data_IF_774897913624
#
_entry.id   IF_774897913624
#
_cell.length_a   1.000
_cell.length_b   1.000
_cell.length_c   1.000
_cell.angle_alpha   90.00
_cell.angle_beta   90.00
_cell.angle_gamma   90.00
#
_symmetry.space_group_name_H-M   'P 1'
#
loop_
_entity.id
_entity.type
_entity.pdbx_description
1 polymer ?
#
# COMPACT_ATOMS: atom_id res chain seq x y z
N UNK A 1 21.87 -65.46 -13.35
CA UNK A 1 21.82 -63.97 -13.64
C UNK A 1 20.56 -63.51 -13.75
N UNK A 2 19.74 -62.63 -13.19
CA UNK A 2 18.66 -61.88 -14.01
C UNK A 2 18.73 -60.37 -12.57
N UNK A 3 19.48 -59.37 -13.21
CA UNK A 3 19.41 -57.96 -12.97
C UNK A 3 18.32 -57.66 -13.83
N UNK A 4 16.96 -57.42 -13.74
CA UNK A 4 16.14 -56.77 -14.32
C UNK A 4 15.34 -55.80 -13.41
N UNK A 5 16.34 -54.58 -12.92
CA UNK A 5 15.60 -53.96 -11.68
C UNK A 5 14.37 -52.85 -12.67
N UNK A 6 14.15 -53.21 -13.84
CA UNK A 6 13.01 -52.31 -14.26
C UNK A 6 12.25 -52.97 -15.59
N UNK A 7 10.79 -53.22 -15.36
CA UNK A 7 10.33 -54.05 -16.52
C UNK A 7 10.11 -53.00 -18.27
N UNK A 8 10.20 -53.92 -19.35
CA UNK A 8 10.24 -52.90 -20.48
C UNK A 8 8.51 -51.67 -20.21
N UNK A 9 7.80 -51.94 -19.56
CA UNK A 9 6.68 -51.40 -19.44
C UNK A 9 6.65 -50.15 -18.33
N UNK A 10 8.05 -50.28 -17.28
CA UNK A 10 7.95 -48.99 -16.58
C UNK A 10 9.18 -48.06 -17.71
N UNK A 11 9.99 -48.80 -18.36
CA UNK A 11 11.24 -47.78 -18.63
C UNK A 11 10.14 -47.27 -19.78
N UNK A 12 9.24 -47.17 -20.50
CA UNK A 12 8.34 -46.73 -21.15
C UNK A 12 7.59 -45.92 -20.70
N UNK A 13 6.97 -46.10 -19.54
CA UNK A 13 6.08 -45.23 -18.72
C UNK A 13 6.63 -44.28 -18.68
N UNK A 14 8.24 -44.51 -17.57
CA UNK A 14 9.01 -43.22 -16.83
C UNK A 14 9.39 -42.05 -18.22
N UNK A 15 10.07 -42.76 -18.93
CA UNK A 15 10.41 -41.84 -20.00
C UNK A 15 8.94 -41.24 -20.80
N UNK A 16 8.43 -41.90 -20.89
CA UNK A 16 6.81 -40.90 -21.70
C UNK A 16 6.47 -39.83 -20.25
N UNK A 17 6.26 -40.10 -19.19
CA UNK A 17 5.97 -39.28 -18.26
C UNK A 17 7.21 -38.52 -18.35
N UNK A 18 8.45 -38.45 -18.25
CA UNK A 18 9.45 -37.62 -18.22
C UNK A 18 9.59 -36.35 -19.37
N UNK A 19 9.31 -36.90 -20.24
CA UNK A 19 9.47 -35.99 -21.78
C UNK A 19 8.21 -35.21 -21.73
N UNK A 20 6.79 -35.57 -21.53
CA UNK A 20 5.74 -34.93 -21.42
C UNK A 20 5.71 -34.26 -20.29
N UNK A 21 6.11 -34.32 -18.85
CA UNK A 21 6.51 -33.45 -17.88
C UNK A 21 7.24 -32.43 -17.98
N UNK A 22 8.26 -32.83 -19.20
CA UNK A 22 8.85 -31.27 -19.48
C UNK A 22 8.55 -30.56 -20.42
N UNK A 23 7.98 -30.97 -21.45
CA UNK A 23 7.05 -30.24 -22.52
C UNK A 23 6.01 -29.57 -21.58
N UNK A 24 5.31 -30.45 -20.73
CA UNK A 24 3.91 -29.48 -20.00
C UNK A 24 4.88 -28.15 -19.40
N UNK A 25 5.80 -28.91 -18.23
CA UNK A 25 7.11 -27.36 -17.63
C UNK A 25 7.09 -26.27 -18.68
N UNK A 26 7.72 -26.60 -19.36
CA UNK A 26 8.15 -25.50 -20.85
C UNK A 26 6.83 -24.78 -21.29
N UNK A 27 5.83 -25.34 -21.56
CA UNK A 27 4.59 -24.43 -21.66
C UNK A 27 4.22 -23.66 -20.43
N UNK A 28 4.18 -24.38 -19.56
CA UNK A 28 3.58 -23.33 -18.31
C UNK A 28 4.32 -22.52 -17.52
N UNK A 29 5.49 -22.66 -17.47
CA UNK A 29 6.37 -21.87 -17.02
C UNK A 29 6.43 -20.61 -17.34
N UNK A 30 6.40 -20.08 -18.34
CA UNK A 30 6.32 -18.42 -18.70
C UNK A 30 4.95 -18.10 -18.64
N UNK A 31 3.59 -18.61 -18.19
CA UNK A 31 2.57 -17.89 -17.80
C UNK A 31 2.25 -18.41 -16.19
N UNK A 32 2.96 -19.08 -15.54
CA UNK A 32 3.11 -19.17 -14.22
C UNK A 32 4.25 -17.93 -13.94
N UNK A 33 4.99 -17.77 -14.49
CA UNK A 33 6.11 -16.62 -14.06
C UNK A 33 5.56 -15.12 -14.75
N UNK A 34 4.32 -15.20 -15.35
CA UNK A 34 3.42 -13.81 -16.19
C UNK A 34 2.88 -13.78 -14.75
N UNK A 35 2.65 -14.64 -14.42
CA UNK A 35 1.05 -14.29 -13.10
C UNK A 35 1.70 -13.91 -11.96
N UNK A 36 2.99 -14.40 -11.95
CA UNK A 36 3.58 -14.47 -10.36
C UNK A 36 4.95 -13.04 -10.04
N UNK A 37 5.23 -12.84 -11.75
CA UNK A 37 6.17 -11.93 -12.15
C UNK A 37 5.87 -10.57 -11.34
N UNK A 38 4.76 -10.03 -11.49
CA UNK A 38 3.95 -8.08 -11.07
C UNK A 38 4.70 -8.62 -9.40
N UNK A 39 3.87 -9.47 -8.61
CA UNK A 39 3.91 -10.01 -7.27
C UNK A 39 5.68 -9.77 -6.90
N UNK A 40 6.58 -10.16 -7.64
CA UNK A 40 7.62 -10.60 -7.11
C UNK A 40 8.95 -8.76 -7.86
N UNK A 41 7.83 -7.76 -8.08
CA UNK A 41 8.70 -7.08 -8.39
C UNK A 41 9.03 -6.27 -7.11
N UNK A 42 9.66 -5.58 -6.85
CA UNK A 42 10.08 -4.47 -5.88
C UNK A 42 9.94 -3.32 -5.81
N UNK A 43 8.36 -2.78 -5.72
CA UNK A 43 8.72 -1.26 -5.69
C UNK A 43 9.66 -0.95 -4.78
N UNK A 44 10.59 -0.12 -6.05
CA UNK A 44 11.36 0.91 -5.47
C UNK A 44 10.40 2.65 -4.62
N UNK A 45 10.91 2.44 -3.71
CA UNK A 45 9.81 3.76 -3.09
C UNK A 45 9.62 4.87 -3.58
N UNK A 46 8.16 4.80 -4.31
CA UNK A 46 8.08 5.58 -5.60
C UNK A 46 8.06 7.31 -5.25
N UNK A 47 9.30 7.74 -6.49
CA UNK A 47 9.23 9.31 -6.60
C UNK A 47 8.57 9.90 -5.16
N UNK A 48 8.76 10.68 -4.71
CA UNK A 48 8.86 12.19 -3.97
C UNK A 48 7.61 13.15 -4.64
N UNK A 49 6.19 13.01 -4.71
CA UNK A 49 5.27 14.01 -5.14
C UNK A 49 5.31 15.41 -4.54
N UNK A 50 5.12 16.50 -5.48
CA UNK A 50 5.46 17.86 -4.81
C UNK A 50 3.40 17.79 -4.32
N UNK A 51 3.40 18.40 -3.46
CA UNK A 51 2.58 19.16 -3.18
C UNK A 51 2.31 20.73 -3.19
N UNK A 52 1.18 21.28 -3.28
CA UNK A 52 0.70 22.66 -3.68
C UNK A 52 0.93 23.42 -1.92
N UNK A 53 1.25 22.47 -1.13
CA UNK A 53 1.30 23.21 0.71
C UNK A 53 2.96 23.73 0.56
N UNK A 54 2.70 24.68 1.20
CA UNK A 54 4.05 25.30 1.44
C UNK A 54 4.02 24.64 3.24
N UNK A 55 5.66 24.63 3.78
CA UNK A 55 5.91 24.21 5.15
C UNK A 55 4.92 25.04 5.99
N UNK A 56 5.83 26.03 5.00
CA UNK A 56 5.37 27.58 6.48
C UNK A 56 3.94 27.82 6.52
N UNK A 57 2.97 27.56 6.03
CA UNK A 57 1.89 27.20 6.30
C UNK A 57 0.62 26.75 6.93
N UNK A 58 1.56 24.87 7.83
CA UNK A 58 0.97 24.15 7.88
C UNK A 58 0.93 24.88 9.72
N UNK A 59 -0.18 25.00 9.97
CA UNK A 59 -0.59 24.88 10.97
C UNK A 59 -0.68 23.63 12.23
N UNK A 60 -1.08 23.76 13.80
CA UNK A 60 -1.45 22.83 14.21
C UNK A 60 -2.72 21.70 13.96
N UNK A 61 -3.54 22.05 13.31
CA UNK A 61 -4.80 21.56 12.94
C UNK A 61 -4.03 20.56 12.00
N UNK A 62 -5.05 19.59 11.41
CA UNK A 62 -4.98 18.46 10.17
C UNK A 62 -5.67 19.51 9.06
N UNK A 63 -4.86 19.58 8.15
CA UNK A 63 -5.22 20.42 6.83
C UNK A 63 -5.70 19.01 5.24
N UNK A 64 -6.51 19.04 4.74
CA UNK A 64 -6.36 18.33 3.71
C UNK A 64 -5.50 18.46 2.78
N UNK A 65 -4.83 17.66 2.19
CA UNK A 65 -3.78 18.20 1.28
C UNK A 65 -3.67 17.30 -0.04
N UNK A 66 -4.48 17.90 -1.05
CA UNK A 66 -4.65 17.20 -2.30
C UNK A 66 -3.31 16.97 -3.14
N UNK A 67 -2.77 15.69 -3.60
CA UNK A 67 -1.66 15.46 -5.10
C UNK A 67 -1.91 14.52 -5.59
N UNK A 68 -1.06 14.98 -6.78
CA UNK A 68 -1.56 14.37 -8.12
C UNK A 68 -0.16 13.82 -8.42
N UNK A 69 -0.57 12.56 -9.29
CA UNK A 69 1.09 11.86 -9.52
C UNK A 69 0.58 10.87 -10.64
N UNK A 70 1.36 10.65 -11.61
CA UNK A 70 1.24 9.35 -13.00
C UNK A 70 1.33 8.36 -12.43
N UNK A 71 0.38 7.71 -11.95
CA UNK A 71 0.28 5.93 -12.13
C UNK A 71 0.30 5.39 -13.16
N UNK A 72 1.27 4.16 -13.44
CA UNK A 72 1.38 3.19 -14.93
C UNK A 72 1.29 2.35 -14.56
N UNK A 73 0.20 1.50 -15.08
CA UNK A 73 -0.97 0.45 -14.64
C UNK A 73 -0.65 -0.90 -15.95
N UNK A 74 0.44 -0.73 -16.07
CA UNK A 74 0.55 -2.04 -17.36
C UNK A 74 1.49 -1.27 -18.49
N UNK A 75 -0.08 -1.22 -19.36
CA UNK A 75 0.20 -0.51 -20.64
C UNK A 75 -0.44 0.99 -20.63
N UNK A 76 -1.28 1.41 -19.61
CA UNK A 76 -2.04 2.43 -19.43
C UNK A 76 -1.68 3.21 -18.25
N UNK A 77 -1.01 4.34 -18.43
CA UNK A 77 -0.92 5.78 -17.74
C UNK A 77 -2.09 6.71 -17.44
N UNK A 78 -2.29 6.89 -16.23
CA UNK A 78 -3.43 7.54 -15.83
C UNK A 78 -3.15 8.50 -14.35
N UNK A 79 -3.59 9.63 -14.47
CA UNK A 79 -3.61 10.63 -13.07
C UNK A 79 -4.28 10.31 -11.96
N UNK A 80 -3.98 9.98 -11.18
CA UNK A 80 -4.69 9.62 -9.60
C UNK A 80 -4.35 10.78 -8.62
N UNK A 81 -5.27 11.16 -7.61
CA UNK A 81 -5.09 12.21 -7.26
C UNK A 81 -5.32 11.62 -5.80
N UNK A 82 -4.32 11.46 -4.96
CA UNK A 82 -4.45 11.52 -3.93
C UNK A 82 -4.44 12.69 -2.35
N UNK A 83 -5.09 11.84 -1.05
CA UNK A 83 -5.06 12.57 -0.67
C UNK A 83 -4.58 12.41 0.75
N UNK A 84 -3.92 13.18 1.79
CA UNK A 84 -3.68 13.40 2.68
C UNK A 84 -3.64 14.29 3.67
N UNK A 85 -3.98 13.83 4.53
CA UNK A 85 -3.83 14.87 6.46
C UNK A 85 -2.34 15.07 6.62
N UNK A 86 -2.16 16.78 6.53
CA UNK A 86 -0.96 17.43 6.81
C UNK A 86 -1.28 17.85 8.26
N UNK A 87 -0.51 18.19 9.33
CA UNK A 87 -0.07 19.51 10.49
C UNK A 87 1.40 19.25 10.90
N UNK A 88 1.11 20.21 11.87
CA UNK A 88 2.34 20.15 12.66
C UNK A 88 1.90 19.93 13.88
N UNK A 89 2.72 18.87 14.53
CA UNK A 89 2.13 18.25 15.74
C UNK A 89 3.18 19.23 17.31
N UNK A 90 2.58 18.94 18.46
CA UNK A 90 3.23 20.28 19.16
C UNK A 90 4.54 20.07 19.56
N UNK A 91 5.15 19.49 18.87
CA UNK A 91 6.70 19.32 18.81
C UNK A 91 7.68 19.97 18.02
N UNK A 92 6.54 20.13 17.04
CA UNK A 92 6.72 21.34 15.57
C UNK A 92 6.98 19.90 14.74
N UNK A 93 7.33 18.91 14.80
CA UNK A 93 7.29 17.79 13.34
C UNK A 93 6.16 17.74 12.14
N UNK A 94 6.40 17.66 11.33
CA UNK A 94 5.14 17.49 10.46
C UNK A 94 4.56 16.10 10.54
N UNK A 95 3.31 15.67 10.45
CA UNK A 95 3.19 14.47 10.49
C UNK A 95 1.58 14.78 9.40
N UNK A 96 2.64 13.54 8.01
CA UNK A 96 0.97 13.17 6.87
C UNK A 96 0.79 11.81 7.13
N UNK A 97 -0.70 12.26 7.46
CA UNK A 97 -1.28 10.59 7.44
C UNK A 97 -2.23 10.31 5.90
N UNK A 98 -2.24 9.29 5.83
CA UNK A 98 -3.42 8.73 4.89
C UNK A 98 -4.70 8.74 5.53
N UNK A 99 -5.45 9.32 4.92
CA UNK A 99 -7.08 9.07 5.33
C UNK A 99 -7.39 8.05 4.96
N UNK A 100 -7.13 6.54 4.28
CA UNK A 100 -7.56 5.76 4.24
C UNK A 100 -8.06 4.59 5.47
N UNK A 101 -9.13 4.20 5.82
CA UNK A 101 -9.67 3.71 6.96
C UNK A 101 -9.07 2.44 6.99
N UNK A 102 -8.66 1.40 8.19
CA UNK A 102 -8.32 0.28 8.18
C UNK A 102 -8.85 -0.39 8.27
N UNK A 103 -10.46 -0.61 8.30
CA UNK A 103 -11.22 -1.11 8.19
C UNK A 103 -11.78 -1.59 6.78
N UNK A 104 -12.49 -0.82 6.03
CA UNK A 104 -12.28 -1.52 4.64
C UNK A 104 -12.15 -0.12 3.41
N UNK A 105 -11.34 0.77 3.76
CA UNK A 105 -10.58 1.64 2.85
C UNK A 105 -11.39 2.98 2.72
N UNK A 106 -12.39 3.45 3.00
CA UNK A 106 -13.39 4.56 3.03
C UNK A 106 -12.13 5.78 3.77
N UNK A 107 -12.18 7.11 3.31
CA UNK A 107 -12.11 8.12 3.41
C UNK A 107 -12.35 8.76 5.05
N UNK A 108 -11.54 8.90 5.90
CA UNK A 108 -11.76 9.32 7.19
C UNK A 108 -11.37 10.96 7.36
N UNK A 109 -12.04 11.47 8.02
CA UNK A 109 -12.06 13.15 8.15
C UNK A 109 -11.97 13.80 9.41
N UNK A 110 -11.17 14.94 9.31
CA UNK A 110 -11.05 15.45 10.94
C UNK A 110 -11.97 16.03 11.41
N UNK A 111 -12.35 16.25 12.63
CA UNK A 111 -13.59 16.70 13.80
C UNK A 111 -14.95 16.80 12.36
N UNK A 112 -15.12 16.09 11.78
CA UNK A 112 -16.63 15.88 11.62
C UNK A 112 -17.62 15.33 12.38
N UNK A 113 -16.99 14.44 13.32
CA UNK A 113 -18.16 13.85 14.25
C UNK A 113 -18.34 15.01 15.67
N UNK A 114 -19.11 15.23 15.92
CA UNK A 114 -19.81 16.67 16.81
C UNK A 114 -19.54 15.86 18.57
N UNK A 115 -19.88 14.39 18.55
CA UNK A 115 -19.63 13.77 19.70
C UNK A 115 -18.13 13.75 20.37
N UNK A 116 -17.41 13.68 19.03
CA UNK A 116 -15.58 13.51 19.44
C UNK A 116 -15.32 14.51 18.80
N UNK A 117 -14.80 15.57 19.26
CA UNK A 117 -14.09 16.81 18.61
C UNK A 117 -13.01 16.62 18.94
N UNK A 118 -12.06 17.00 17.84
CA UNK A 118 -10.53 16.60 18.19
C UNK A 118 -10.21 15.26 17.55
N UNK A 119 -10.86 14.60 17.02
CA UNK A 119 -10.35 13.01 16.03
C UNK A 119 -10.80 12.96 14.81
N UNK A 120 -10.00 12.04 14.00
CA UNK A 120 -10.81 11.55 12.70
C UNK A 120 -11.64 10.29 12.94
N UNK A 121 -12.69 10.97 12.12
CA UNK A 121 -13.60 9.96 11.98
C UNK A 121 -14.14 9.16 10.55
N UNK A 122 -14.80 8.28 10.46
CA UNK A 122 -14.93 7.55 9.26
C UNK A 122 -16.62 7.32 9.40
N UNK A 123 -17.41 8.00 8.40
CA UNK A 123 -18.67 7.65 8.41
C UNK A 123 -19.22 6.52 8.10
N UNK A 124 -18.67 5.56 7.62
CA UNK A 124 -19.03 4.24 6.87
C UNK A 124 -19.15 3.42 8.31
N UNK A 125 -18.49 3.28 9.09
CA UNK A 125 -18.82 2.58 10.33
C UNK A 125 -18.31 3.37 11.35
N UNK A 126 -18.33 4.23 11.17
CA UNK A 126 -17.88 4.97 12.89
C UNK A 126 -16.65 4.36 13.32
N UNK A 127 -15.65 4.73 12.53
CA UNK A 127 -14.74 4.13 12.69
C UNK A 127 -14.01 5.16 13.31
N UNK A 128 -12.83 5.36 14.29
CA UNK A 128 -12.29 6.67 14.86
C UNK A 128 -10.80 6.45 15.15
N UNK A 129 -10.16 7.72 15.03
CA UNK A 129 -8.91 7.48 15.57
C UNK A 129 -8.37 8.93 16.37
N UNK A 130 -7.49 8.29 16.80
CA UNK A 130 -6.73 10.20 17.71
C UNK A 130 -6.28 10.99 16.51
N UNK A 131 -6.04 12.23 16.55
CA UNK A 131 -5.22 13.03 16.17
C UNK A 131 -3.53 12.50 15.58
N UNK A 132 -2.83 11.70 16.06
CA UNK A 132 -1.95 11.47 15.76
C UNK A 132 -2.10 10.04 15.07
N UNK A 133 -3.11 9.32 14.42
CA UNK A 133 -3.40 8.70 13.66
C UNK A 133 -3.48 7.08 14.18
N UNK A 134 -3.87 6.79 15.40
CA UNK A 134 -3.60 5.60 16.25
C UNK A 134 -5.28 5.32 16.26
N UNK A 135 -5.49 4.27 16.32
CA UNK A 135 -6.64 3.75 15.81
C UNK A 135 -7.54 3.88 17.83
N UNK A 136 -8.54 4.28 18.08
CA UNK A 136 -9.45 3.63 19.36
C UNK A 136 -10.05 2.75 19.54
N UNK A 137 -9.39 1.49 20.53
CA UNK A 137 -10.12 0.61 21.24
C UNK A 137 -11.48 0.36 21.03
N UNK A 138 -12.23 -0.53 20.58
CA UNK A 138 -13.61 -0.42 20.34
C UNK A 138 -14.38 -0.10 19.44
N UNK A 139 -13.34 1.04 18.39
CA UNK A 139 -14.21 0.76 17.16
C UNK A 139 -13.53 -0.36 15.45
N UNK A 140 -14.41 -0.10 15.00
CA UNK A 140 -13.57 -1.27 13.71
C UNK A 140 -12.50 -0.98 13.04
N UNK A 141 -11.98 0.42 13.15
CA UNK A 141 -10.20 -0.14 12.75
C UNK A 141 -9.57 -0.53 13.63
N UNK A 142 -9.17 -1.70 12.98
CA UNK A 142 -8.04 -2.67 13.30
C UNK A 142 -6.68 -2.13 13.80
N UNK A 143 -5.96 -1.19 12.97
CA UNK A 143 -4.51 -0.63 12.61
C UNK A 143 -4.63 0.99 12.92
N UNK A 144 -3.51 1.65 12.98
CA UNK A 144 -3.51 2.81 13.31
C UNK A 144 -3.26 3.05 11.32
N UNK A 145 -3.89 4.66 11.24
CA UNK A 145 -3.72 4.71 9.92
C UNK A 145 -2.21 4.83 9.50
N UNK A 146 -2.06 5.12 7.80
CA UNK A 146 -0.45 4.75 7.47
C UNK A 146 -0.08 6.81 7.42
N UNK A 147 1.52 6.31 7.34
CA UNK A 147 2.24 7.58 7.27
C UNK A 147 2.54 7.59 5.96
N UNK A 148 2.37 9.19 5.19
CA UNK A 148 3.21 9.43 3.81
C UNK A 148 4.41 9.98 4.09
N UNK A 149 5.34 9.28 4.07
CA UNK A 149 7.48 9.76 4.03
C UNK A 149 6.72 10.85 3.18
N UNK A 150 7.72 12.30 4.25
CA UNK A 150 7.68 13.38 3.41
C UNK A 150 8.82 13.83 3.47
N UNK A 151 9.51 14.74 1.85
CA UNK A 151 10.51 15.62 2.01
C UNK A 151 10.25 16.93 2.14
N UNK A 152 11.23 18.22 2.57
CA UNK A 152 11.04 19.23 1.94
C UNK A 152 11.94 19.61 1.22
N UNK A 153 11.43 20.58 0.02
CA UNK A 153 12.51 20.42 -0.99
C UNK A 153 11.78 22.46 -1.03
N UNK A 154 12.70 23.26 -1.99
CA UNK A 154 11.88 24.67 -2.09
C UNK A 154 10.96 25.39 -0.93
N UNK A 155 10.91 24.72 -0.26
CA UNK A 155 9.73 25.10 0.83
C UNK A 155 8.37 24.45 0.64
N UNK A 156 8.46 23.87 -0.12
CA UNK A 156 7.00 22.66 -0.60
C UNK A 156 7.21 21.50 0.17
N UNK A 157 6.05 21.04 0.44
CA UNK A 157 6.05 19.28 1.01
C UNK A 157 5.94 18.49 -0.08
N UNK A 158 6.44 17.53 -0.39
CA UNK A 158 6.76 16.45 -0.85
C UNK A 158 6.49 14.92 0.06
N UNK A 159 5.41 14.24 -0.56
CA UNK A 159 4.68 13.37 -0.18
C UNK A 159 5.40 12.05 -1.10
N UNK A 160 5.85 10.94 -0.32
CA UNK A 160 5.67 9.63 -1.12
C UNK A 160 4.93 8.74 -1.13
N UNK A 161 5.09 7.17 -1.36
CA UNK A 161 4.15 6.23 -0.59
C UNK A 161 3.49 6.31 0.63
N UNK A 162 2.18 6.03 0.55
CA UNK A 162 1.56 5.77 1.92
C UNK A 162 2.53 4.22 2.79
N UNK A 163 3.21 4.56 4.02
CA UNK A 163 3.95 3.13 4.29
C UNK A 163 2.63 3.16 5.69
N UNK A 164 3.05 1.26 5.80
CA UNK A 164 2.15 1.01 7.44
C UNK A 164 3.29 1.82 8.33
N UNK A 165 2.15 2.37 9.58
CA UNK A 165 3.33 2.35 10.65
C UNK A 165 3.69 1.62 11.46
N UNK A 166 5.11 1.50 11.62
CA UNK A 166 5.75 0.28 12.29
C UNK A 166 5.79 0.56 13.78
N UNK A 167 5.32 1.33 14.33
CA UNK A 167 4.93 1.58 16.21
C UNK A 167 3.81 1.45 16.10
N UNK A 168 3.32 1.10 16.69
CA UNK A 168 1.94 1.04 17.75
C UNK A 168 2.38 0.75 18.99
#
# INVERSE_FOLDING_TARGET
>A
MSKQRVSRRQFLSYTLTGVGGFMAAGMLMPMVRFAVDPVLKVEEGGDFVATKQKVSDLTKDPVKVDFTFKQKDAWYESEVTNIAWVYKDDAGKIVALSPTCKHLGCTVNWNTDKEHPGQFFCPCHYGRYEKNGKNIPGTPPLAPLDVYPFKEKDGYLYLGKAQPRKEA
#
